data_IF_447880790946
#
_entry.id   IF_447880790946
#
_cell.length_a   1.000
_cell.length_b   1.000
_cell.length_c   1.000
_cell.angle_alpha   90.00
_cell.angle_beta   90.00
_cell.angle_gamma   90.00
#
_symmetry.space_group_name_H-M   'P 1'
#
loop_
_entity.id
_entity.type
_entity.pdbx_description
1 polymer ?
#
# COMPACT_ATOMS: atom_id res chain seq x y z
N UNK A 1 -9.46 -26.75 -10.06
CA UNK A 1 -10.39 -26.48 -9.20
C UNK A 1 -10.30 -25.20 -8.12
N UNK A 2 -11.01 -23.95 -9.40
CA UNK A 2 -10.85 -22.87 -8.81
C UNK A 2 -11.83 -21.69 -8.64
N UNK A 3 -13.12 -22.19 -8.66
CA UNK A 3 -14.35 -21.62 -8.77
C UNK A 3 -14.90 -22.04 -7.24
N UNK A 4 -14.85 -22.68 -6.40
CA UNK A 4 -15.33 -22.87 -4.75
C UNK A 4 -15.11 -22.18 -3.97
N UNK A 5 -13.87 -21.20 -4.14
CA UNK A 5 -13.18 -20.55 -2.93
C UNK A 5 -13.64 -18.47 -2.78
N UNK A 6 -14.46 -18.61 -4.19
CA UNK A 6 -14.54 -17.31 -4.17
C UNK A 6 -15.82 -17.26 -3.65
N UNK A 7 -16.57 -17.99 -3.25
CA UNK A 7 -18.33 -17.64 -2.40
C UNK A 7 -17.97 -18.18 -0.88
N UNK A 8 -16.91 -18.14 -0.12
CA UNK A 8 -16.73 -18.30 1.39
C UNK A 8 -16.34 -17.30 1.51
N UNK A 9 -15.94 -16.00 1.18
CA UNK A 9 -15.42 -14.54 1.29
C UNK A 9 -16.20 -13.38 1.04
N UNK A 10 -16.91 -13.80 1.98
CA UNK A 10 -18.52 -12.82 1.77
C UNK A 10 -18.89 -11.50 3.03
N UNK A 11 -18.00 -11.67 3.99
CA UNK A 11 -17.74 -10.99 4.93
C UNK A 11 -16.92 -10.69 5.50
N UNK A 12 -16.25 -9.21 5.84
CA UNK A 12 -15.30 -8.76 6.57
C UNK A 12 -14.90 -10.35 8.03
N UNK A 13 -15.81 -10.35 8.57
CA UNK A 13 -15.80 -11.57 9.36
C UNK A 13 -15.05 -12.77 8.81
N UNK A 14 -15.23 -13.08 7.96
CA UNK A 14 -14.65 -14.28 7.40
C UNK A 14 -12.66 -14.27 7.41
N UNK A 15 -12.71 -13.08 7.78
CA UNK A 15 -10.40 -12.82 7.60
C UNK A 15 -10.10 -13.58 8.90
N UNK A 16 -9.65 -14.86 9.11
CA UNK A 16 -9.20 -15.38 10.13
C UNK A 16 -7.87 -14.65 10.54
N UNK A 17 -7.34 -14.41 12.08
CA UNK A 17 -5.97 -13.47 12.11
C UNK A 17 -4.96 -14.32 11.48
N UNK A 18 -5.03 -15.46 11.28
CA UNK A 18 -4.02 -16.49 10.51
C UNK A 18 -3.90 -15.95 8.59
N UNK A 19 -4.98 -15.27 8.04
CA UNK A 19 -5.25 -14.00 7.39
C UNK A 19 -4.29 -12.73 7.06
N UNK A 20 -4.19 -12.29 8.47
CA UNK A 20 -3.86 -10.90 8.89
C UNK A 20 -2.17 -11.10 8.87
N UNK A 21 -1.60 -12.55 9.30
CA UNK A 21 -0.32 -12.27 9.84
C UNK A 21 0.77 -12.47 8.90
N UNK A 22 0.13 -12.58 7.44
CA UNK A 22 0.81 -12.80 6.01
C UNK A 22 1.39 -11.09 5.00
N UNK A 23 1.10 -10.02 5.52
CA UNK A 23 1.13 -8.72 5.17
C UNK A 23 2.55 -8.51 5.37
N UNK A 24 3.17 -7.84 4.07
CA UNK A 24 4.05 -6.95 3.66
C UNK A 24 4.44 -5.36 3.68
N UNK A 25 4.25 -4.52 4.71
CA UNK A 25 4.68 -3.13 4.34
C UNK A 25 5.87 -2.81 3.00
N UNK A 26 5.02 -2.15 1.88
CA UNK A 26 5.90 -1.85 0.54
C UNK A 26 5.79 -0.16 0.77
N UNK A 27 7.38 0.23 0.71
CA UNK A 27 7.46 1.67 0.59
C UNK A 27 8.45 2.09 -0.37
N UNK A 28 8.46 3.07 -1.02
CA UNK A 28 9.38 3.23 -2.11
C UNK A 28 11.14 4.05 -1.29
N UNK A 29 11.98 4.31 -2.28
CA UNK A 29 13.06 4.77 -1.71
C UNK A 29 13.28 6.37 -1.44
N UNK A 30 11.94 6.96 -1.04
CA UNK A 30 12.01 8.20 -1.07
C UNK A 30 12.86 9.26 -0.01
N UNK A 31 13.38 9.99 -0.03
CA UNK A 31 14.50 10.67 1.38
C UNK A 31 13.56 9.83 2.98
N UNK A 32 12.56 10.15 2.97
CA UNK A 32 11.88 10.15 4.47
C UNK A 32 12.47 8.69 4.47
N UNK A 33 11.19 7.65 3.82
CA UNK A 33 11.34 6.58 3.87
C UNK A 33 12.73 5.62 4.18
N UNK A 34 14.04 6.66 3.33
CA UNK A 34 15.45 5.75 4.05
C UNK A 34 16.35 6.27 4.77
N UNK A 35 15.21 7.22 5.75
CA UNK A 35 16.41 7.71 6.62
C UNK A 35 16.02 7.09 7.88
N UNK A 36 17.51 7.17 9.00
CA UNK A 36 17.54 6.00 9.82
C UNK A 36 16.38 5.93 10.82
N UNK A 37 15.84 6.79 11.60
CA UNK A 37 15.16 7.33 12.46
C UNK A 37 13.54 6.20 11.69
N UNK A 38 13.19 6.57 10.69
CA UNK A 38 12.20 5.78 9.94
C UNK A 38 12.45 4.14 9.74
N UNK A 39 13.22 3.71 9.37
CA UNK A 39 13.93 2.36 9.03
C UNK A 39 13.94 1.70 10.00
N UNK A 40 14.59 2.17 11.43
CA UNK A 40 14.69 1.72 12.59
C UNK A 40 13.08 1.75 13.57
N UNK A 41 11.94 2.53 13.39
CA UNK A 41 10.59 2.92 13.59
C UNK A 41 9.91 1.39 13.01
N UNK A 42 10.42 1.32 11.64
CA UNK A 42 9.50 -0.30 10.98
C UNK A 42 10.19 -1.33 11.37
N UNK A 43 11.71 -1.31 12.27
CA UNK A 43 12.25 -3.10 12.26
C UNK A 43 11.45 -2.95 13.65
N UNK A 44 11.89 -2.22 14.63
CA UNK A 44 10.93 -2.16 15.73
C UNK A 44 9.32 -2.87 16.19
N UNK A 45 8.46 -2.16 14.73
CA UNK A 45 6.97 -1.95 14.82
C UNK A 45 6.42 -2.91 13.99
N UNK A 46 6.96 -3.01 12.67
CA UNK A 46 6.52 -3.70 11.88
C UNK A 46 7.13 -5.43 11.50
N UNK A 47 6.13 -6.17 11.59
CA UNK A 47 6.83 -7.61 10.98
C UNK A 47 7.55 -7.58 10.15
N UNK A 48 6.96 -7.58 8.88
CA UNK A 48 7.53 -7.59 7.68
C UNK A 48 7.54 -6.26 6.65
N UNK A 49 8.67 -6.06 6.08
CA UNK A 49 8.88 -4.24 5.16
C UNK A 49 9.35 -4.58 4.36
N UNK A 50 9.41 -4.00 3.11
CA UNK A 50 10.61 -3.25 2.58
C UNK A 50 11.51 -2.24 2.80
N UNK A 51 12.85 -3.10 2.67
CA UNK A 51 13.89 -2.26 3.35
C UNK A 51 14.44 -1.37 1.99
N UNK A 52 15.48 -0.51 2.20
CA UNK A 52 15.50 0.65 0.93
C UNK A 52 16.39 -0.36 -0.32
N UNK A 53 16.94 -1.06 0.46
CA UNK A 53 17.77 -2.37 -0.75
C UNK A 53 17.35 -3.34 -1.22
N UNK A 54 15.86 -3.22 -0.87
CA UNK A 54 14.75 -4.14 -2.16
C UNK A 54 13.83 -3.19 -2.75
N UNK A 55 13.91 -1.95 -2.98
CA UNK A 55 13.31 -1.54 -3.01
C UNK A 55 13.80 -0.97 -5.16
N UNK A 56 13.58 -1.27 -6.22
CA UNK A 56 14.86 -0.80 -7.32
C UNK A 56 14.26 0.86 -7.33
N UNK A 57 15.27 1.62 -7.60
CA UNK A 57 15.38 3.05 -7.68
C UNK A 57 14.40 3.03 -8.85
N UNK A 58 13.64 4.58 -9.07
CA UNK A 58 12.54 5.14 -10.19
C UNK A 58 12.05 4.14 -10.87
N UNK A 59 11.09 3.26 -9.92
CA UNK A 59 10.22 2.58 -10.34
C UNK A 59 8.80 2.23 -9.88
N UNK A 60 8.23 3.58 -10.58
CA UNK A 60 6.64 3.62 -10.11
C UNK A 60 6.06 2.98 -10.56
N UNK A 61 6.48 2.41 -11.80
CA UNK A 61 5.54 0.90 -12.55
C UNK A 61 5.52 0.34 -11.56
N UNK A 62 5.83 -0.35 -10.33
CA UNK A 62 5.97 -1.44 -9.57
C UNK A 62 5.28 -0.88 -7.68
N UNK A 63 4.66 -0.12 -8.12
CA UNK A 63 3.97 0.52 -6.74
C UNK A 63 2.58 0.91 -7.31
N UNK A 64 1.94 0.32 -6.38
CA UNK A 64 0.25 0.16 -7.53
C UNK A 64 -0.35 1.18 -6.78
N UNK A 65 0.11 2.30 -6.07
CA UNK A 65 -0.29 3.62 -5.80
C UNK A 65 -0.26 3.99 -7.16
N UNK A 66 1.07 4.74 -7.66
CA UNK A 66 1.58 5.10 -8.44
C UNK A 66 1.52 4.69 -9.67
N UNK A 67 1.22 3.48 -10.07
CA UNK A 67 1.04 2.60 -11.42
C UNK A 67 -0.54 3.20 -11.74
N UNK A 68 -1.22 2.93 -10.78
CA UNK A 68 -2.81 3.06 -10.78
C UNK A 68 -3.69 3.68 -10.36
N UNK A 69 -3.57 3.34 -8.82
CA UNK A 69 -4.79 4.65 -7.78
C UNK A 69 -4.73 5.28 -7.55
N UNK A 70 -3.15 6.74 -7.65
CA UNK A 70 -3.47 8.04 -7.61
C UNK A 70 -3.77 8.34 -8.95
N UNK A 71 -3.63 8.43 -10.04
CA UNK A 71 -4.16 8.71 -11.22
C UNK A 71 -5.84 8.47 -10.95
N UNK A 72 -6.50 7.24 -10.73
CA UNK A 72 -8.09 7.15 -10.55
C UNK A 72 -8.50 8.33 -9.89
N UNK A 73 -7.93 7.97 -8.21
CA UNK A 73 -8.09 8.98 -7.29
C UNK A 73 -7.93 10.39 -7.80
N UNK A 74 -6.85 11.19 -8.84
CA UNK A 74 -7.08 12.10 -9.35
C UNK A 74 -7.97 12.64 -10.37
N UNK A 75 -8.86 11.95 -11.06
CA UNK A 75 -10.05 11.39 -11.93
C UNK A 75 -11.03 11.87 -11.28
N UNK A 76 -11.39 11.48 -10.07
CA UNK A 76 -12.39 11.69 -9.25
C UNK A 76 -12.30 12.68 -8.41
N UNK A 77 -11.29 13.16 -7.92
CA UNK A 77 -11.04 14.55 -7.31
C UNK A 77 -11.42 15.62 -8.05
N UNK A 78 -11.21 15.49 -9.37
CA UNK A 78 -10.69 17.07 -10.36
C UNK A 78 -11.66 16.68 -10.93
N UNK A 79 -12.95 15.97 -10.92
CA UNK A 79 -14.10 15.93 -11.66
C UNK A 79 -15.27 17.05 -11.66
N UNK A 80 -14.85 17.92 -10.93
CA UNK A 80 -15.13 19.13 -10.46
C UNK A 80 -13.95 19.98 -10.10
N UNK A 81 -14.02 21.74 -10.52
CA UNK A 81 -13.08 22.43 -9.66
C UNK A 81 -13.53 22.55 -8.53
N UNK A 82 -12.69 22.87 -7.54
CA UNK A 82 -12.79 23.29 -6.24
C UNK A 82 -11.99 24.34 -5.49
N UNK A 83 -12.57 25.23 -4.80
CA UNK A 83 -12.18 26.53 -4.62
C UNK A 83 -11.10 26.56 -3.37
N UNK A 84 -11.70 25.78 -2.34
CA UNK A 84 -10.75 25.79 -1.19
C UNK A 84 -10.09 24.06 -0.79
N UNK A 85 -9.33 24.02 0.17
CA UNK A 85 -9.17 22.67 0.64
C UNK A 85 -10.11 22.24 1.34
N UNK A 86 -11.00 22.98 1.80
CA UNK A 86 -12.11 22.15 2.12
C UNK A 86 -13.42 22.22 1.24
N UNK A 87 -13.78 20.88 1.25
CA UNK A 87 -14.91 20.04 0.23
C UNK A 87 -16.00 21.20 0.23
#
# INVERSE_FOLDING_TARGET
MFIFYTWYITGWDDITEEFLEDWVFRQDTAPGHKAKETQQWLQDHVSEFTTTKQWPPYSPDLNPLDYSIWGYLESKACEKPHKTIKS
#
